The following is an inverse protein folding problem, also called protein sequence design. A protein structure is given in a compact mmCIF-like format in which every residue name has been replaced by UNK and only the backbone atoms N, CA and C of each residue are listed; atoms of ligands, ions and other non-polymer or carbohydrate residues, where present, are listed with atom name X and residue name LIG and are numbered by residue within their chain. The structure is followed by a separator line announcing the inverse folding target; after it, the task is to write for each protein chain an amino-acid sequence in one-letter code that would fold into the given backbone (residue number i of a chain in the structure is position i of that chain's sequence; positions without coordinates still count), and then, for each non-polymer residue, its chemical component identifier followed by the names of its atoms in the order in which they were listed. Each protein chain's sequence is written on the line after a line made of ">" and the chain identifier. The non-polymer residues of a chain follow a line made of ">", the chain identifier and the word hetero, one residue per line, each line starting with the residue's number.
data_IF_804385508357
#
_entry.id   IF_804385508357
#
_cell.length_a   1.000
_cell.length_b   1.000
_cell.length_c   1.000
_cell.angle_alpha   90.00
_cell.angle_beta   90.00
_cell.angle_gamma   90.00
#
_symmetry.space_group_name_H-M   'P 1'
#
loop_
_entity.id
_entity.type
_entity.pdbx_description
1 polymer ?
#
# COMPACT_ATOMS: atom_id res chain seq x y z
N UNK A 1 -15.21 -13.27 -14.65
CA UNK A 1 -16.61 -13.40 -13.93
C UNK A 1 -17.63 -12.86 -14.55
N UNK A 2 -18.86 -13.27 -14.36
CA UNK A 2 -20.25 -12.78 -15.18
C UNK A 2 -21.36 -11.31 -14.27
N UNK A 3 -21.78 -10.34 -14.47
CA UNK A 3 -22.19 -9.76 -14.25
C UNK A 3 -23.08 -9.90 -12.92
N UNK A 4 -24.01 -11.17 -13.74
CA UNK A 4 -25.28 -11.53 -12.67
C UNK A 4 -25.09 -12.77 -13.02
N UNK A 5 -25.87 -13.51 -11.60
CA UNK A 5 -25.27 -15.20 -11.72
C UNK A 5 -25.67 -16.03 -12.88
N UNK A 6 -24.91 -16.99 -13.18
CA UNK A 6 -25.20 -17.61 -14.17
C UNK A 6 -25.55 -17.21 -15.78
N UNK A 7 -25.25 -15.85 -15.80
CA UNK A 7 -25.07 -15.23 -16.62
C UNK A 7 -24.27 -14.66 -17.50
N UNK A 8 -23.54 -15.28 -18.61
CA UNK A 8 -22.29 -15.33 -19.95
C UNK A 8 -22.31 -13.24 -20.10
N UNK A 9 -21.31 -13.25 -20.57
CA UNK A 9 -21.19 -11.57 -21.30
C UNK A 9 -21.96 -11.34 -22.39
N UNK A 10 -22.25 -12.50 -23.31
CA UNK A 10 -23.34 -12.29 -24.41
C UNK A 10 -24.67 -12.56 -24.21
N UNK A 11 -24.96 -12.52 -22.88
CA UNK A 11 -26.54 -13.13 -22.69
C UNK A 11 -26.71 -14.31 -22.46
N UNK A 12 -26.31 -15.64 -22.39
CA UNK A 12 -26.65 -16.88 -22.62
C UNK A 12 -26.98 -17.07 -20.68
N UNK A 13 -27.81 -17.87 -20.49
CA UNK A 13 -28.05 -18.26 -19.59
C UNK A 13 -27.78 -19.16 -19.05
N UNK A 14 -27.08 -19.89 -18.11
CA UNK A 14 -27.41 -21.49 -17.81
C UNK A 14 -27.71 -21.51 -16.01
N UNK A 15 -28.20 -22.60 -15.90
CA UNK A 15 -28.45 -23.36 -14.44
C UNK A 15 -27.26 -23.36 -13.64
N UNK A 16 -26.73 -22.55 -12.64
CA UNK A 16 -26.02 -23.10 -11.71
C UNK A 16 -26.36 -24.35 -11.16
N UNK A 17 -25.43 -25.54 -11.95
CA UNK A 17 -25.53 -26.71 -11.26
C UNK A 17 -24.97 -26.93 -10.03
N UNK A 18 -24.90 -27.87 -9.05
CA UNK A 18 -24.13 -28.23 -7.94
C UNK A 18 -23.27 -29.02 -8.31
N UNK A 19 -22.73 -29.40 -9.58
CA UNK A 19 -21.49 -30.37 -9.76
C UNK A 19 -20.39 -29.41 -9.84
N UNK A 20 -19.35 -28.97 -9.32
CA UNK A 20 -18.27 -28.49 -8.83
C UNK A 20 -17.34 -29.25 -9.80
N UNK A 21 -17.21 -30.42 -10.27
CA UNK A 21 -16.41 -31.17 -11.61
C UNK A 21 -15.91 -30.69 -12.66
N UNK A 22 -16.76 -29.50 -13.59
CA UNK A 22 -16.72 -29.13 -14.70
C UNK A 22 -16.69 -27.93 -14.54
N UNK A 23 -15.50 -26.63 -14.52
CA UNK A 23 -16.00 -25.45 -15.07
C UNK A 23 -16.53 -25.05 -16.52
N UNK A 24 -17.61 -24.49 -16.33
CA UNK A 24 -18.21 -24.25 -17.92
C UNK A 24 -18.04 -23.31 -18.29
N UNK A 25 -17.35 -22.79 -19.46
CA UNK A 25 -17.50 -21.72 -20.10
C UNK A 25 -18.59 -21.47 -21.45
N UNK A 26 -18.77 -20.11 -21.59
CA UNK A 26 -19.28 -20.06 -22.75
C UNK A 26 -17.99 -19.51 -24.00
N UNK A 27 -19.09 -20.49 -25.13
CA UNK A 27 -17.91 -20.46 -25.84
C UNK A 27 -17.63 -19.32 -26.63
N UNK A 28 -18.36 -18.59 -26.91
CA UNK A 28 -18.36 -17.37 -27.64
C UNK A 28 -17.33 -16.32 -26.61
N UNK A 29 -17.81 -16.11 -25.73
CA UNK A 29 -16.92 -14.92 -24.87
C UNK A 29 -16.15 -15.12 -24.01
N UNK A 30 -15.82 -16.57 -23.29
CA UNK A 30 -15.07 -17.36 -22.56
C UNK A 30 -15.40 -16.53 -21.38
N UNK A 31 -16.87 -16.23 -20.79
CA UNK A 31 -17.08 -16.09 -19.32
C UNK A 31 -17.55 -17.48 -19.02
N UNK A 32 -17.39 -17.77 -17.47
CA UNK A 32 -17.75 -18.69 -16.89
C UNK A 32 -18.59 -18.48 -16.34
N UNK A 33 -20.09 -19.37 -16.56
CA UNK A 33 -21.12 -19.63 -15.74
C UNK A 33 -21.24 -19.76 -14.04
N UNK A 34 -20.98 -19.07 -13.36
CA UNK A 34 -20.25 -18.71 -12.21
C UNK A 34 -21.30 -17.54 -11.22
N UNK A 35 -21.35 -17.91 -10.09
CA UNK A 35 -22.06 -16.37 -8.88
C UNK A 35 -21.05 -15.38 -9.56
N UNK A 36 -21.78 -14.26 -9.78
CA UNK A 36 -21.38 -12.93 -9.82
C UNK A 36 -20.14 -12.77 -8.70
N UNK A 37 -20.79 -13.39 -7.55
CA UNK A 37 -19.40 -13.28 -6.25
C UNK A 37 -18.14 -12.88 -6.78
N UNK A 38 -17.87 -14.32 -7.45
CA UNK A 38 -16.22 -14.21 -8.33
C UNK A 38 -15.51 -12.68 -8.06
N UNK A 39 -16.47 -11.83 -8.65
CA UNK A 39 -16.11 -10.80 -9.41
C UNK A 39 -15.38 -9.98 -8.55
N UNK A 40 -15.85 -10.24 -6.81
CA UNK A 40 -15.13 -9.52 -5.83
C UNK A 40 -13.36 -10.38 -5.50
N UNK A 41 -13.04 -11.26 -5.88
CA UNK A 41 -11.92 -12.17 -5.11
C UNK A 41 -10.96 -12.43 -6.34
N UNK A 42 -11.20 -12.27 -7.95
CA UNK A 42 -10.74 -12.40 -8.87
C UNK A 42 -9.83 -11.43 -9.16
N UNK A 43 -8.66 -11.44 -8.86
CA UNK A 43 -8.04 -10.70 -9.55
C UNK A 43 -7.52 -10.22 -10.63
N UNK A 44 -7.08 -9.12 -11.87
CA UNK A 44 -6.53 -9.33 -12.70
C UNK A 44 -4.99 -8.94 -13.07
N UNK A 45 -4.57 -8.93 -13.82
CA UNK A 45 -2.93 -8.14 -14.18
C UNK A 45 -2.53 -7.95 -15.23
N UNK A 46 -1.53 -6.51 -14.86
CA UNK A 46 -1.18 -5.80 -16.12
C UNK A 46 -0.12 -6.38 -16.71
N UNK A 47 0.68 -6.89 -17.57
CA UNK A 47 1.53 -7.23 -17.72
C UNK A 47 2.15 -5.57 -18.64
N UNK A 48 3.50 -5.15 -17.82
CA UNK A 48 4.13 -4.12 -17.81
C UNK A 48 4.97 -4.17 -19.46
N UNK A 49 5.36 -3.12 -19.93
CA UNK A 49 5.85 -3.25 -21.49
C UNK A 49 7.53 -2.77 -20.77
N UNK A 50 7.77 -2.48 -19.64
CA UNK A 50 9.00 -2.40 -18.88
C UNK A 50 9.35 -2.65 -17.61
N UNK A 51 10.20 -3.13 -17.12
CA UNK A 51 9.97 -2.58 -15.39
C UNK A 51 10.00 -1.78 -14.80
N UNK A 52 9.36 -1.47 -13.64
CA UNK A 52 8.93 -0.73 -13.16
C UNK A 52 9.12 -1.00 -11.50
N UNK A 53 9.84 0.12 -11.21
CA UNK A 53 10.82 0.52 -9.66
C UNK A 53 9.14 0.66 -8.88
N UNK A 54 8.86 -0.22 -7.28
CA UNK A 54 8.10 0.14 -7.07
C UNK A 54 8.10 0.79 -5.97
N UNK A 55 7.06 2.35 -6.01
CA UNK A 55 7.49 3.57 -4.87
C UNK A 55 8.00 3.10 -3.28
N UNK A 56 6.99 2.72 -2.65
CA UNK A 56 7.22 2.39 -1.31
C UNK A 56 8.87 1.67 -1.11
N UNK A 57 9.44 0.48 -2.03
CA UNK A 57 10.44 0.65 -1.38
C UNK A 57 11.39 1.54 -2.03
N UNK A 58 11.59 2.57 -2.93
CA UNK A 58 12.27 3.55 -3.48
C UNK A 58 12.23 4.51 -2.86
N UNK A 59 11.23 5.24 -2.40
CA UNK A 59 10.73 6.53 -1.92
C UNK A 59 10.61 6.69 -0.45
N UNK A 60 9.84 5.64 -0.07
CA UNK A 60 9.41 5.83 1.48
C UNK A 60 11.15 5.90 2.42
N UNK A 61 11.16 6.76 3.25
CA UNK A 61 12.32 6.51 4.05
C UNK A 61 11.88 5.84 5.70
N UNK A 62 13.55 4.99 5.42
CA UNK A 62 14.46 4.83 4.75
C UNK A 62 14.35 4.07 3.59
N UNK A 63 15.19 4.22 2.58
CA UNK A 63 14.37 3.37 1.02
C UNK A 63 15.44 2.05 1.21
N UNK A 64 14.82 1.35 1.25
CA UNK A 64 14.76 -0.33 0.73
C UNK A 64 15.74 -0.49 -0.05
N UNK A 65 15.43 0.57 -1.64
CA UNK A 65 16.54 -0.08 -2.70
C UNK A 65 18.34 0.51 -2.38
N UNK A 66 17.46 1.97 -1.71
CA UNK A 66 19.09 2.76 -1.22
C UNK A 66 19.77 1.61 0.00
N UNK A 67 18.93 1.38 0.61
CA UNK A 67 20.08 0.54 1.68
C UNK A 67 20.92 -0.87 1.48
N UNK A 68 20.05 -1.54 0.39
CA UNK A 68 20.88 -2.71 -0.28
C UNK A 68 21.80 -2.26 -1.31
N UNK A 69 21.84 -1.21 -1.94
CA UNK A 69 22.66 -0.88 -3.36
C UNK A 69 23.77 0.23 -2.55
N UNK A 70 23.60 0.41 -0.92
CA UNK A 70 24.53 1.35 -0.77
C UNK A 70 24.93 2.84 -1.59
N UNK A 71 23.75 3.22 -2.14
CA UNK A 71 23.59 4.12 -3.58
C UNK A 71 22.81 5.58 -2.63
N UNK A 72 22.98 7.01 -2.55
CA UNK A 72 22.11 7.64 -2.12
C UNK A 72 21.00 7.78 -3.15
N UNK A 73 19.74 7.90 -2.41
CA UNK A 73 18.55 7.50 -2.84
C UNK A 73 18.27 8.83 -4.13
N UNK A 74 19.28 9.98 -4.25
CA UNK A 74 18.77 10.94 -5.33
C UNK A 74 19.86 10.44 -6.41
N UNK A 75 20.54 9.29 -6.24
CA UNK A 75 21.31 8.94 -7.59
C UNK A 75 20.15 8.25 -8.07
N UNK A 76 19.47 7.15 -7.13
CA UNK A 76 18.62 6.10 -7.71
C UNK A 76 17.15 6.29 -8.38
N UNK A 77 16.54 8.08 -7.82
CA UNK A 77 15.55 8.85 -8.20
C UNK A 77 15.90 9.01 -9.55
N UNK A 78 17.29 9.94 -9.73
CA UNK A 78 17.67 10.06 -11.25
C UNK A 78 17.86 8.86 -11.79
N UNK A 79 18.08 7.84 -11.41
CA UNK A 79 18.22 6.09 -12.85
C UNK A 79 17.00 6.10 -13.07
N UNK A 80 15.80 6.18 -11.97
CA UNK A 80 14.31 5.27 -12.04
C UNK A 80 13.34 6.56 -13.22
N UNK A 81 13.58 8.18 -13.06
CA UNK A 81 13.05 9.05 -13.15
C UNK A 81 13.55 9.84 -14.34
N UNK A 82 14.67 10.13 -14.74
CA UNK A 82 15.81 10.57 -15.60
C UNK A 82 16.26 9.63 -16.60
N UNK A 83 16.55 10.05 -17.58
CA UNK A 83 17.34 9.89 -18.94
C UNK A 83 17.94 8.92 -19.43
N UNK A 84 19.14 8.54 -17.71
CA UNK A 84 20.17 8.25 -17.61
C UNK A 84 20.41 6.75 -18.38
N UNK A 85 21.42 7.41 -19.16
CA UNK A 85 22.13 5.53 -20.05
C UNK A 85 23.17 4.62 -18.82
N UNK A 86 22.35 3.81 -18.86
CA UNK A 86 23.96 3.42 -17.31
C UNK A 86 24.36 1.84 -18.02
N UNK A 87 25.35 2.42 -19.14
CA UNK A 87 26.09 1.36 -19.81
C UNK A 87 26.94 0.22 -18.65
N UNK A 88 26.20 -1.11 -18.60
CA UNK A 88 26.54 -1.59 -17.74
C UNK A 88 26.87 -3.23 -18.25
N UNK A 89 28.08 -3.78 -18.15
CA UNK A 89 28.30 -5.17 -18.13
C UNK A 89 27.60 -6.24 -17.94
N UNK A 90 26.89 -6.66 -18.79
CA UNK A 90 25.75 -7.81 -18.47
C UNK A 90 26.85 -8.86 -18.53
N UNK A 91 27.48 -9.42 -16.93
CA UNK A 91 28.17 -10.28 -16.98
C UNK A 91 28.02 -11.72 -17.98
N UNK A 92 27.16 -11.75 -18.52
CA UNK A 92 26.46 -12.80 -19.44
C UNK A 92 26.77 -12.43 -21.05
N UNK A 93 26.62 -11.26 -21.98
CA UNK A 93 27.45 -10.43 -22.98
C UNK A 93 28.43 -10.29 -23.61
N UNK A 94 28.88 -10.43 -24.65
CA UNK A 94 30.40 -9.64 -24.95
C UNK A 94 30.02 -8.42 -25.30
N UNK A 95 30.75 -6.91 -25.17
CA UNK A 95 30.80 -6.06 -24.90
C UNK A 95 31.66 -5.50 -26.29
N UNK A 96 30.58 -4.95 -26.90
CA UNK A 96 31.00 -4.13 -28.33
C UNK A 96 31.88 -3.00 -27.75
N UNK A 97 31.55 -1.73 -26.89
CA UNK A 97 31.62 -0.52 -26.69
C UNK A 97 32.95 -0.66 -25.17
N UNK A 98 32.86 -1.88 -24.39
CA UNK A 98 33.57 -1.63 -22.84
C UNK A 98 33.80 -0.60 -23.12
N UNK A 99 32.35 -0.09 -22.74
CA UNK A 99 31.93 1.76 -21.54
C UNK A 99 32.66 0.94 -20.24
N UNK A 100 32.87 1.52 -19.33
CA UNK A 100 32.73 1.18 -17.62
C UNK A 100 32.52 2.83 -17.27
N UNK A 101 31.14 2.65 -16.43
CA UNK A 101 31.05 4.32 -15.88
C UNK A 101 29.55 4.62 -16.47
N UNK A 102 29.10 5.62 -15.49
CA UNK A 102 27.78 6.00 -15.61
C UNK A 102 28.03 7.29 -16.44
N UNK A 103 26.89 7.54 -17.69
CA UNK A 103 27.00 8.15 -18.43
C UNK A 103 26.09 9.47 -18.29
N UNK A 104 26.18 10.53 -18.18
CA UNK A 104 25.29 11.56 -17.79
C UNK A 104 24.67 12.41 -19.49
N UNK A 105 23.45 12.15 -19.31
CA UNK A 105 22.91 12.64 -20.67
C UNK A 105 22.71 13.98 -20.46
N UNK A 106 23.14 14.54 -19.46
CA UNK A 106 22.64 16.56 -19.69
C UNK A 106 23.95 16.75 -20.40
N UNK A 107 25.23 16.09 -20.85
CA UNK A 107 26.02 16.40 -21.25
C UNK A 107 26.22 16.69 -23.03
N UNK A 108 25.40 17.36 -23.49
CA UNK A 108 24.92 17.67 -24.85
C UNK A 108 25.92 17.26 -25.99
N UNK A 109 26.85 17.01 -25.58
CA UNK A 109 28.05 16.12 -26.58
C UNK A 109 28.21 14.83 -27.03
N UNK A 110 27.33 13.70 -26.30
CA UNK A 110 27.64 12.76 -26.58
C UNK A 110 26.36 12.27 -26.82
N UNK A 111 24.91 12.55 -26.55
CA UNK A 111 24.09 12.54 -27.16
C UNK A 111 23.38 12.53 -28.77
N UNK A 112 24.16 13.55 -29.37
CA UNK A 112 24.05 13.67 -30.72
C UNK A 112 25.16 12.50 -31.04
N UNK A 113 26.11 12.69 -30.85
CA UNK A 113 27.21 11.85 -31.76
C UNK A 113 26.98 10.28 -31.48
N UNK A 114 26.31 10.06 -30.21
CA UNK A 114 26.00 8.56 -29.77
C UNK A 114 24.47 8.30 -30.89
N UNK A 115 23.22 8.98 -30.91
CA UNK A 115 22.30 9.16 -31.40
C UNK A 115 22.52 8.55 -32.70
N UNK A 116 23.07 9.60 -33.76
CA UNK A 116 23.67 9.16 -35.09
C UNK A 116 24.26 7.55 -35.10
N UNK A 117 25.02 6.98 -34.75
CA UNK A 117 25.00 5.02 -34.23
C UNK A 117 23.61 4.99 -33.63
N UNK A 118 23.15 5.13 -33.03
CA UNK A 118 21.96 4.01 -32.31
C UNK A 118 20.70 4.76 -33.20
N UNK A 119 20.76 5.07 -34.35
CA UNK A 119 19.49 5.60 -35.14
C UNK A 119 18.90 4.14 -35.84
N UNK A 120 19.92 3.23 -36.08
CA UNK A 120 19.79 1.74 -37.19
C UNK A 120 18.91 1.27 -35.73
N UNK A 121 18.87 -0.14 -36.29
CA UNK A 121 18.41 -1.61 -36.31
C UNK A 121 19.41 -1.87 -34.68
N UNK A 122 20.20 -1.98 -34.76
CA UNK A 122 21.46 -2.12 -33.88
C UNK A 122 21.80 -1.85 -32.26
N UNK A 123 20.70 -0.13 -32.26
CA UNK A 123 20.37 0.08 -30.75
C UNK A 123 19.33 -0.47 -29.91
N UNK A 124 18.19 -1.31 -30.32
CA UNK A 124 17.91 -2.15 -30.11
C UNK A 124 18.84 -3.29 -29.61
N UNK A 125 19.62 -3.97 -30.49
CA UNK A 125 20.42 -4.88 -29.78
C UNK A 125 21.57 -4.43 -28.83
N UNK A 126 21.55 -3.94 -28.92
CA UNK A 126 22.87 -2.84 -27.99
C UNK A 126 22.22 -2.18 -26.61
N UNK A 127 20.71 -2.15 -26.58
CA UNK A 127 20.40 -1.85 -25.42
C UNK A 127 19.93 -2.76 -24.43
N UNK A 128 19.60 -4.24 -25.36
CA UNK A 128 19.50 -5.74 -24.75
C UNK A 128 20.93 -6.26 -24.23
N UNK A 129 22.22 -5.38 -24.38
CA UNK A 129 23.24 -6.21 -24.21
C UNK A 129 24.25 -5.46 -23.16
N UNK A 130 24.33 -3.73 -23.48
CA UNK A 130 25.26 -2.91 -22.76
C UNK A 130 24.49 -2.08 -21.98
N UNK A 131 23.38 -1.58 -21.95
CA UNK A 131 22.46 -0.44 -21.76
C UNK A 131 21.16 -1.04 -21.37
N UNK A 132 21.15 -0.60 -19.63
CA UNK A 132 20.38 -1.06 -18.95
C UNK A 132 19.39 0.37 -18.77
N UNK A 133 18.03 1.04 -18.64
CA UNK A 133 17.89 2.13 -18.68
C UNK A 133 16.68 1.79 -17.43
N UNK A 134 15.90 3.44 -16.58
CA UNK A 134 15.42 2.93 -16.08
C UNK A 134 15.12 2.49 -14.87
N UNK A 135 13.97 1.86 -14.55
CA UNK A 135 13.84 0.65 -13.39
C UNK A 135 14.57 -0.53 -13.55
N UNK A 136 14.41 -0.96 -14.98
CA UNK A 136 15.11 -2.14 -15.59
C UNK A 136 16.41 -2.20 -15.08
N UNK A 137 17.53 -1.34 -15.16
CA UNK A 137 18.62 -1.30 -14.41
C UNK A 137 19.00 -1.16 -13.09
N UNK A 138 18.00 -1.28 -12.27
CA UNK A 138 17.58 -1.57 -10.80
C UNK A 138 17.79 -2.69 -10.68
N UNK A 139 16.42 -2.95 -11.39
CA UNK A 139 16.21 -4.91 -11.19
C UNK A 139 17.73 -5.36 -11.55
N UNK A 140 18.45 -5.58 -12.70
CA UNK A 140 19.60 -5.91 -12.86
C UNK A 140 20.91 -5.40 -11.85
N UNK A 141 21.05 -4.30 -11.13
CA UNK A 141 21.72 -4.20 -9.47
C UNK A 141 21.18 -5.51 -8.78
N UNK A 142 19.86 -5.57 -8.73
CA UNK A 142 19.16 -6.21 -7.49
C UNK A 142 19.90 -8.19 -7.91
N UNK A 143 19.50 -8.39 -8.93
CA UNK A 143 19.76 -10.08 -8.97
C UNK A 143 21.01 -9.98 -8.94
N UNK A 144 22.06 -9.32 -9.13
CA UNK A 144 23.59 -9.43 -9.17
C UNK A 144 24.03 -9.45 -7.64
N UNK A 145 23.15 -8.58 -6.96
CA UNK A 145 23.92 -9.14 -5.57
C UNK A 145 23.95 -9.81 -4.43
N UNK A 146 24.74 -10.27 -4.16
CA UNK A 146 24.77 -11.70 -3.30
C UNK A 146 24.64 -11.26 -1.80
N UNK A 147 23.71 -11.04 -1.34
CA UNK A 147 23.28 -11.38 0.25
C UNK A 147 23.87 -11.32 1.30
N UNK A 148 24.71 -12.48 1.30
CA UNK A 148 25.71 -13.31 2.51
C UNK A 148 26.89 -12.09 2.33
N UNK A 149 27.87 -12.15 1.13
CA UNK A 149 28.81 -11.19 0.85
C UNK A 149 28.19 -9.66 1.63
N UNK A 150 27.09 -9.06 1.23
CA UNK A 150 26.77 -7.57 1.33
C UNK A 150 26.85 -7.56 3.25
N UNK A 151 26.35 -8.60 3.97
CA UNK A 151 26.15 -8.57 5.57
C UNK A 151 27.44 -9.12 5.96
N UNK A 152 28.46 -9.74 5.54
CA UNK A 152 29.90 -9.85 5.90
C UNK A 152 30.88 -8.82 5.55
N UNK A 153 30.37 -7.95 4.55
CA UNK A 153 31.05 -6.97 4.23
C UNK A 153 30.57 -5.52 4.96
N UNK A 154 29.37 -5.29 5.33
CA UNK A 154 29.21 -4.19 6.32
C UNK A 154 29.04 -4.55 7.89
N UNK A 155 29.51 -5.68 8.04
CA UNK A 155 29.28 -6.74 9.90
C UNK A 155 31.20 -5.66 9.70
N UNK A 156 32.19 -5.72 8.56
CA UNK A 156 33.56 -5.80 8.25
C UNK A 156 33.85 -4.23 8.60
N UNK A 157 33.01 -3.56 8.04
CA UNK A 157 32.95 -1.89 7.91
C UNK A 157 32.16 -1.68 9.36
N UNK A 158 31.41 -2.29 10.04
CA UNK A 158 31.10 -1.97 11.11
C UNK A 158 31.90 -1.93 12.03
N UNK A 159 32.92 -2.96 12.01
CA UNK A 159 33.78 -2.79 13.20
C UNK A 159 34.51 -2.31 13.09
N UNK A 160 35.49 -1.44 12.12
CA UNK A 160 36.32 -0.64 11.67
C UNK A 160 35.75 0.34 12.07
N UNK A 161 34.60 1.24 11.81
CA UNK A 161 33.77 2.08 12.44
C UNK A 161 34.17 2.23 14.40
N UNK A 162 33.73 0.86 14.56
CA UNK A 162 33.80 0.54 15.96
C UNK A 162 34.81 1.03 17.02
N UNK A 163 35.87 0.34 16.05
CA UNK A 163 37.55 0.39 16.70
C UNK A 163 37.92 1.71 16.89
N UNK A 164 37.87 2.16 15.50
CA UNK A 164 37.82 3.54 15.47
C UNK A 164 38.18 4.49 16.44
N UNK A 165 36.26 4.54 17.11
CA UNK A 165 35.84 5.23 17.74
C UNK A 165 36.22 5.24 18.89
N UNK A 166 36.47 3.70 19.60
CA UNK A 166 37.22 3.31 20.70
C UNK A 166 38.50 4.07 21.14
N UNK A 167 39.39 3.61 19.84
CA UNK A 167 40.90 4.53 19.85
C UNK A 167 41.09 6.09 19.79
N UNK A 168 39.89 6.58 19.68
CA UNK A 168 39.29 8.21 19.72
C UNK A 168 39.07 8.53 20.92
N UNK A 169 38.10 7.60 21.67
CA UNK A 169 37.90 7.92 23.30
C UNK A 169 39.44 7.64 23.86
N UNK A 170 39.97 6.48 23.79
CA UNK A 170 40.98 6.07 24.60
C UNK A 170 42.38 7.54 24.49
N UNK A 171 42.59 8.04 23.07
CA UNK A 171 43.43 9.49 22.78
C UNK A 171 42.68 10.44 23.65
N UNK A 172 41.52 10.89 23.43
CA UNK A 172 41.20 11.98 24.33
C UNK A 172 40.89 11.90 25.55
N UNK A 173 41.21 10.92 26.30
CA UNK A 173 41.30 10.36 27.76
C UNK A 173 42.63 9.94 28.15
N UNK A 174 43.73 10.16 27.24
CA UNK A 174 45.01 10.38 27.57
C UNK A 174 45.04 11.52 27.58
N UNK A 175 44.92 12.61 26.62
CA UNK A 175 45.32 14.25 26.92
C UNK A 175 44.54 14.75 28.14
N UNK A 176 43.18 14.14 28.13
CA UNK A 176 42.52 14.80 29.41
C UNK A 176 43.40 14.25 30.94
N UNK A 177 43.99 13.19 30.59
CA UNK A 177 45.02 13.01 31.73
C UNK A 177 46.44 13.35 31.64
N UNK A 178 46.98 14.15 30.28
CA UNK A 178 48.22 14.30 30.57
C UNK A 178 49.34 13.55 30.68
N UNK A 179 49.05 12.15 29.87
CA UNK A 179 50.19 11.17 29.83
C UNK A 179 50.69 10.97 28.72
N UNK A 180 51.70 11.35 28.37
CA UNK A 180 52.66 11.53 27.05
C UNK A 180 53.31 10.02 26.75
N UNK A 181 53.97 9.78 25.95
CA UNK A 181 53.97 8.23 25.51
C UNK A 181 55.02 8.17 26.46
N UNK A 182 55.37 7.25 27.15
CA UNK A 182 56.54 6.63 27.83
C UNK A 182 57.85 5.86 26.88
N UNK A 183 58.78 7.03 26.53
CA UNK A 183 59.81 6.65 25.60
C UNK A 183 60.45 7.53 25.89
N UNK A 184 61.84 6.90 26.73
CA UNK A 184 63.08 7.41 27.22
C UNK A 184 63.86 8.34 25.96
N UNK A 185 64.42 9.42 26.58
CA UNK A 185 65.59 9.72 26.35
C UNK A 185 65.87 11.30 25.23
N UNK A 186 65.98 12.34 26.17
CA UNK A 186 66.85 13.29 25.47
C UNK A 186 66.59 14.52 24.32
N UNK A 187 66.73 15.89 24.52
CA UNK A 187 66.49 16.59 23.87
C UNK A 187 65.32 17.13 22.84
N UNK A 188 64.79 18.47 22.61
CA UNK A 188 64.74 19.44 22.71
C UNK A 188 63.26 19.82 22.55
N UNK A 189 62.69 20.33 23.63
CA UNK A 189 61.92 21.44 24.36
C UNK A 189 61.52 22.66 22.99
N UNK A 190 61.01 21.99 21.88
CA UNK A 190 60.17 23.03 21.28
C UNK A 190 59.12 23.31 21.93
N UNK A 191 59.01 24.60 22.46
CA UNK A 191 56.91 24.84 22.25
C UNK A 191 56.74 24.70 21.92
N UNK A 192 55.40 23.39 22.15
CA UNK A 192 54.33 23.45 20.87
C UNK A 192 53.35 24.25 22.11
N UNK A 193 53.15 25.39 21.86
CA UNK A 193 51.77 26.80 21.38
C UNK A 193 50.67 25.58 21.15
N UNK A 194 49.89 26.04 22.32
CA UNK A 194 48.16 25.16 22.09
C UNK A 194 48.06 25.99 20.85
N UNK A 195 47.71 25.79 19.89
CA UNK A 195 47.52 26.08 18.78
C UNK A 195 45.71 25.60 18.73
N UNK A 196 45.06 27.30 19.16
CA UNK A 196 44.35 27.41 18.59
C UNK A 196 42.95 26.23 18.81
N UNK A 197 41.88 26.35 20.02
CA UNK A 197 40.23 26.17 20.09
C UNK A 197 39.70 26.06 18.58
N UNK A 198 40.28 25.11 17.38
CA UNK A 198 39.30 25.35 16.29
C UNK A 198 39.83 24.09 15.28
N UNK A 199 39.07 22.89 15.77
CA UNK A 199 38.12 21.86 15.16
C UNK A 199 37.19 21.23 15.69
N UNK A 200 36.41 21.89 17.26
CA UNK A 200 35.33 20.86 18.20
C UNK A 200 34.08 20.48 17.00
N UNK A 201 33.76 21.57 16.06
CA UNK A 201 32.54 21.61 15.30
C UNK A 201 32.66 20.64 14.16
N UNK A 202 33.95 20.16 13.53
CA UNK A 202 34.50 19.78 12.47
C UNK A 202 34.63 17.97 13.02
N UNK A 203 35.14 17.84 13.82
CA UNK A 203 35.53 16.71 15.05
C UNK A 203 33.72 16.13 15.38
N UNK A 204 32.55 16.85 16.06
CA UNK A 204 31.43 16.48 16.19
C UNK A 204 30.72 16.38 14.91
N UNK A 205 31.05 17.01 13.47
CA UNK A 205 30.79 16.72 12.42
C UNK A 205 30.65 15.14 12.20
N UNK A 206 32.36 14.88 11.66
CA UNK A 206 32.96 13.62 11.31
C UNK A 206 32.13 12.50 12.81
N UNK A 207 31.83 12.84 13.64
CA UNK A 207 31.31 11.74 14.70
C UNK A 207 29.90 11.76 14.26
N UNK A 208 29.03 12.63 14.23
CA UNK A 208 27.60 12.02 13.25
C UNK A 208 27.76 12.00 12.00
N UNK A 209 28.62 11.51 11.09
CA UNK A 209 28.56 11.08 9.86
C UNK A 209 28.52 9.67 10.41
N UNK A 210 30.38 9.23 11.39
CA UNK A 210 30.44 7.82 11.54
C UNK A 210 28.91 7.04 11.76
N UNK A 211 28.51 8.22 13.25
CA UNK A 211 27.27 7.45 13.59
C UNK A 211 25.85 6.84 12.66
N UNK A 212 25.94 7.69 12.01
CA UNK A 212 24.87 7.73 10.79
C UNK A 212 25.01 6.90 9.87
N UNK A 213 26.28 6.27 9.14
CA UNK A 213 27.17 5.21 9.02
C UNK A 213 26.55 3.97 9.66
N UNK A 214 27.37 3.85 10.92
CA UNK A 214 27.10 2.85 12.02
C UNK A 214 25.48 2.28 11.47
N UNK A 215 24.78 3.10 12.25
CA UNK A 215 22.93 3.25 11.81
C UNK A 215 23.06 2.69 10.63
N UNK A 216 23.14 2.97 9.61
CA UNK A 216 23.28 2.72 7.92
C UNK A 216 23.34 1.20 7.77
N UNK A 217 24.59 0.77 8.47
CA UNK A 217 25.20 -0.59 8.06
C UNK A 217 24.17 -1.72 9.02
N UNK A 218 23.99 -1.35 10.10
CA UNK A 218 22.74 -2.23 10.55
C UNK A 218 21.79 -2.05 10.58
N UNK A 219 21.24 -1.03 9.52
CA UNK A 219 19.48 -1.49 8.89
C UNK A 219 19.55 -2.33 7.49
N UNK A 220 21.18 -2.31 7.09
CA UNK A 220 21.36 -2.56 5.72
C UNK A 220 21.37 -4.21 5.93
N UNK A 221 22.53 -4.79 7.21
CA UNK A 221 22.45 -5.83 7.79
C UNK A 221 21.58 -6.71 8.31
N UNK A 222 20.22 -5.86 8.74
CA UNK A 222 18.70 -6.91 9.03
C UNK A 222 17.89 -7.35 7.94
N UNK A 223 18.05 -5.98 7.09
CA UNK A 223 17.41 -6.27 5.72
C UNK A 223 18.00 -6.99 5.10
N UNK A 224 19.03 -7.34 4.77
CA UNK A 224 19.91 -8.65 3.79
C UNK A 224 19.31 -9.91 5.01
N UNK A 225 19.90 -9.81 5.98
CA UNK A 225 19.15 -10.86 6.99
C UNK A 225 17.88 -11.92 6.33
N UNK A 226 16.63 -10.38 6.55
CA UNK A 226 15.33 -10.45 6.60
C UNK A 226 14.79 -11.13 5.28
N UNK A 227 16.22 -10.81 4.67
CA UNK A 227 15.25 -11.39 2.93
C UNK A 227 15.93 -13.00 2.74
N UNK A 228 16.92 -13.16 3.23
CA UNK A 228 17.61 -14.48 2.94
C UNK A 228 16.88 -15.30 4.18
N UNK A 229 16.17 -15.15 5.31
CA UNK A 229 15.03 -15.99 5.70
C UNK A 229 14.17 -16.68 5.78
N UNK A 230 13.30 -15.04 4.27
CA UNK A 230 12.68 -14.84 3.83
C UNK A 230 12.45 -15.73 2.31
N UNK A 231 13.21 -16.48 2.33
CA UNK A 231 13.28 -16.18 0.81
C UNK A 231 13.00 -15.61 -0.50
N UNK A 232 12.72 -14.04 0.07
CA UNK A 232 12.46 -13.25 -0.94
C UNK A 232 13.29 -12.40 -1.67
N UNK A 233 13.26 -12.77 -3.23
CA UNK A 233 13.92 -12.28 -3.96
C UNK A 233 14.22 -10.55 -4.05
N UNK A 234 15.55 -9.88 -3.86
CA UNK A 234 15.37 -8.38 -4.03
C UNK A 234 14.63 -7.83 -5.52
N UNK A 235 15.08 -8.80 -6.49
CA UNK A 235 14.55 -8.50 -7.97
C UNK A 235 12.72 -7.87 -7.94
N UNK A 236 12.37 -8.61 -6.79
CA UNK A 236 10.31 -8.42 -6.22
C UNK A 236 10.31 -7.26 -6.15
N UNK A 237 11.21 -5.76 -5.72
CA UNK A 237 10.82 -4.53 -5.62
C UNK A 237 10.81 -4.26 -6.96
N UNK A 238 11.10 -4.42 -7.86
CA UNK A 238 10.87 -4.34 -9.22
C UNK A 238 9.72 -5.01 -10.31
N UNK A 239 8.27 -3.98 -10.59
CA UNK A 239 7.32 -5.31 -11.39
C UNK A 239 7.43 -4.80 -12.52
N UNK A 240 7.53 -6.44 -12.80
CA UNK A 240 7.51 -6.97 -14.62
C UNK A 240 5.25 -6.66 -15.03
N UNK A 241 4.84 -7.23 -13.43
CA UNK A 241 3.43 -7.49 -13.73
C UNK A 241 2.63 -6.69 -12.53
N UNK A 242 1.62 -5.98 -12.91
CA UNK A 242 0.84 -5.18 -11.67
C UNK A 242 -0.34 -5.81 -11.63
N UNK A 243 -0.49 -6.07 -10.42
CA UNK A 243 -2.10 -6.61 -10.07
C UNK A 243 -3.02 -5.31 -10.57
N UNK A 244 -4.33 -6.10 -10.68
CA UNK A 244 -5.73 -5.07 -10.61
C UNK A 244 -6.24 -6.07 -10.05
N UNK A 245 -7.15 -5.08 -9.02
CA UNK A 245 -8.19 -4.98 -8.14
C UNK A 245 -9.22 -5.59 -8.75
N UNK A 246 -10.03 -6.59 -8.11
CA UNK A 246 -11.21 -7.14 -8.32
C UNK A 246 -12.38 -6.10 -9.15
N UNK A 247 -13.55 -6.05 -9.83
CA UNK A 247 -14.00 -4.68 -10.05
C UNK A 247 -14.94 -4.07 -9.25
N UNK A 248 -15.40 -5.20 -8.07
CA UNK A 248 -16.75 -4.94 -7.21
C UNK A 248 -15.50 -4.03 -6.07
N UNK A 249 -14.15 -3.96 -5.94
CA UNK A 249 -13.51 -3.22 -5.17
C UNK A 249 -13.52 -1.89 -5.55
N UNK A 250 -13.85 -1.74 -6.82
CA UNK A 250 -13.40 -0.37 -7.45
C UNK A 250 -14.78 -0.31 -8.42
N UNK A 251 -16.02 -0.08 -7.95
CA UNK A 251 -17.17 0.22 -8.81
C UNK A 251 -17.28 1.27 -9.50
N UNK A 252 -18.03 0.96 -10.57
CA UNK A 252 -18.71 2.17 -11.41
C UNK A 252 -20.21 2.21 -11.48
N UNK A 253 -20.59 3.09 -11.34
CA UNK A 253 -22.00 3.70 -11.34
C UNK A 253 -22.66 4.46 -11.87
N UNK A 254 -24.03 4.06 -12.46
CA UNK A 254 -24.30 4.46 -13.47
C UNK A 254 -26.15 5.36 -12.27
N UNK A 255 -25.45 6.10 -12.73
CA UNK A 255 -27.27 7.06 -11.87
C UNK A 255 -28.30 7.49 -12.90
N UNK A 256 -27.76 8.09 -13.67
CA UNK A 256 -28.55 8.25 -15.14
C UNK A 256 -27.92 8.10 -16.74
N UNK A 257 -28.70 7.61 -17.60
CA UNK A 257 -27.98 7.46 -19.11
C UNK A 257 -26.67 8.63 -19.44
N UNK A 258 -26.41 9.51 -18.71
CA UNK A 258 -25.37 10.48 -18.99
C UNK A 258 -24.48 10.35 -17.35
N UNK A 259 -24.93 10.21 -16.56
CA UNK A 259 -24.29 10.60 -15.48
C UNK A 259 -23.18 9.41 -14.99
N UNK A 260 -22.56 9.05 -14.73
CA UNK A 260 -21.36 8.06 -14.37
C UNK A 260 -20.31 8.45 -13.31
N UNK A 261 -20.27 7.70 -12.04
CA UNK A 261 -19.62 7.88 -10.74
C UNK A 261 -18.26 6.93 -11.24
N UNK A 262 -17.05 6.87 -11.37
CA UNK A 262 -16.54 6.31 -11.21
C UNK A 262 -15.16 6.27 -10.19
N UNK A 263 -14.78 5.09 -9.77
CA UNK A 263 -13.82 5.08 -8.71
C UNK A 263 -12.38 5.72 -9.14
N UNK A 264 -11.60 6.80 -8.49
CA UNK A 264 -10.64 6.84 -8.64
C UNK A 264 -9.41 6.14 -8.65
N UNK A 265 -9.35 5.22 -8.52
CA UNK A 265 -8.80 4.24 -9.01
C UNK A 265 -8.76 3.25 -10.16
N UNK A 266 -10.00 3.75 -10.80
CA UNK A 266 -10.29 3.65 -12.19
C UNK A 266 -9.79 4.35 -13.32
N UNK A 267 -9.65 5.60 -12.96
CA UNK A 267 -9.17 6.14 -13.49
C UNK A 267 -7.74 6.65 -13.15
N UNK A 268 -7.07 5.90 -12.50
CA UNK A 268 -5.57 5.74 -12.66
C UNK A 268 -5.21 4.38 -13.13
N UNK A 269 -5.85 3.13 -12.99
CA UNK A 269 -5.94 2.47 -14.06
C UNK A 269 -5.33 2.52 -14.79
N UNK A 270 -6.53 3.52 -15.87
CA UNK A 270 -6.58 3.85 -17.20
C UNK A 270 -5.67 4.31 -17.74
N UNK A 271 -5.21 5.18 -16.89
CA UNK A 271 -3.36 6.28 -16.99
C UNK A 271 -2.46 5.20 -17.52
N UNK A 272 -2.28 3.74 -16.46
CA UNK A 272 -1.50 3.42 -16.79
C UNK A 272 -1.52 2.15 -17.66
N UNK A 273 -3.13 2.06 -18.21
CA UNK A 273 -3.46 1.14 -19.32
C UNK A 273 -2.95 1.69 -20.50
N UNK A 274 -2.94 3.04 -20.59
CA UNK A 274 -2.75 4.42 -21.98
C UNK A 274 -1.53 4.26 -22.02
N UNK A 275 -0.93 4.27 -20.95
CA UNK A 275 0.60 4.97 -21.30
C UNK A 275 1.67 3.57 -21.71
N UNK A 276 1.27 1.94 -20.96
CA UNK A 276 1.45 0.81 -21.08
C UNK A 276 1.30 0.64 -22.65
N UNK A 277 0.46 0.85 -23.13
CA UNK A 277 -0.04 0.36 -24.50
C UNK A 277 0.22 1.19 -25.40
N UNK A 278 0.60 2.58 -25.01
CA UNK A 278 1.84 3.58 -26.23
C UNK A 278 3.09 3.15 -26.01
N UNK A 279 3.40 2.66 -25.33
CA UNK A 279 4.95 2.09 -24.81
C UNK A 279 5.38 1.12 -25.93
N UNK A 280 4.18 0.07 -25.54
CA UNK A 280 4.03 -1.28 -26.39
C UNK A 280 4.69 -0.52 -27.80
N UNK A 281 3.39 0.08 -28.20
CA UNK A 281 3.65 0.46 -29.46
C UNK A 281 5.06 0.78 -30.07
N UNK A 282 5.19 1.99 -29.14
CA UNK A 282 6.29 2.89 -29.40
C UNK A 282 7.94 1.70 -29.80
N UNK A 283 7.71 0.21 -28.54
CA UNK A 283 8.89 -0.18 -28.55
C UNK A 283 9.18 -1.07 -30.11
N UNK A 284 7.18 -1.19 -30.72
CA UNK A 284 7.45 -2.28 -31.91
C UNK A 284 8.06 -1.32 -32.79
N UNK A 285 7.64 -0.03 -33.04
CA UNK A 285 7.69 0.92 -34.53
C UNK A 285 8.91 1.87 -34.13
N UNK A 286 9.23 2.12 -33.27
CA UNK A 286 10.32 3.33 -32.92
C UNK A 286 11.67 3.22 -32.97
N UNK A 287 12.39 3.96 -33.66
CA UNK A 287 13.87 4.42 -33.88
C UNK A 287 14.50 4.87 -32.95
N UNK A 288 14.03 5.77 -31.83
CA UNK A 288 14.85 6.73 -31.49
C UNK A 288 14.45 6.60 -29.91
N UNK A 289 15.69 6.06 -29.56
CA UNK A 289 15.79 5.82 -27.94
C UNK A 289 15.52 6.75 -26.73
N UNK A 290 15.01 7.79 -27.38
CA UNK A 290 15.33 9.55 -26.03
C UNK A 290 13.55 9.37 -26.05
N UNK A 291 12.61 9.28 -27.32
CA UNK A 291 10.95 9.18 -27.05
C UNK A 291 11.00 8.30 -26.03
N UNK A 292 11.30 6.67 -26.16
CA UNK A 292 11.23 5.22 -25.23
C UNK A 292 11.36 6.24 -24.05
N UNK A 293 12.26 6.47 -23.69
CA UNK A 293 13.05 6.36 -22.10
C UNK A 293 11.77 7.46 -22.04
N UNK A 294 11.46 8.79 -22.44
CA UNK A 294 10.68 9.72 -21.73
C UNK A 294 8.81 8.95 -21.55
N UNK A 295 8.86 8.19 -22.28
CA UNK A 295 7.93 6.79 -22.27
C UNK A 295 7.03 5.87 -20.98
N UNK A 296 8.83 5.19 -20.93
CA UNK A 296 9.02 4.86 -19.65
C UNK A 296 8.77 5.35 -18.57
N UNK A 297 9.53 6.56 -18.34
CA UNK A 297 9.30 7.72 -17.39
C UNK A 297 8.12 7.59 -17.15
N UNK A 298 6.97 7.72 -18.01
CA UNK A 298 5.52 8.13 -17.95
C UNK A 298 4.92 7.09 -17.65
N UNK A 299 5.24 5.97 -17.66
CA UNK A 299 4.22 4.66 -17.06
C UNK A 299 4.80 4.16 -15.37
N UNK A 300 6.56 4.87 -15.11
CA UNK A 300 6.97 4.92 -13.82
C UNK A 300 5.73 6.10 -13.27
N UNK A 301 5.69 7.11 -13.68
CA UNK A 301 4.50 8.13 -12.66
C UNK A 301 3.83 7.64 -12.11
N UNK A 302 3.02 6.86 -14.00
CA UNK A 302 1.69 6.54 -13.73
C UNK A 302 1.17 5.42 -12.90
N UNK A 303 2.21 4.68 -12.56
CA UNK A 303 1.94 3.39 -11.73
C UNK A 303 2.55 4.11 -10.29
N UNK A 304 3.30 4.63 -9.85
CA UNK A 304 3.63 5.26 -9.01
C UNK A 304 2.26 6.44 -8.20
N UNK A 305 1.31 6.54 -9.38
CA UNK A 305 0.25 7.62 -8.91
C UNK A 305 -0.45 7.08 -8.32
N UNK A 306 -0.89 5.44 -9.48
CA UNK A 306 -1.62 4.31 -8.68
C UNK A 306 -1.45 3.91 -7.40
N UNK A 307 -0.29 3.35 -7.09
CA UNK A 307 0.28 2.75 -5.34
C UNK A 307 0.18 4.09 -4.59
N UNK A 308 0.95 5.02 -5.09
CA UNK A 308 1.04 6.05 -3.97
C UNK A 308 1.23 7.47 -4.59
N UNK A 309 -0.12 8.32 -4.31
CA UNK A 309 -0.22 9.42 -5.26
C UNK A 309 0.04 10.87 -4.48
N UNK A 310 1.50 11.00 -4.97
CA UNK A 310 2.08 11.85 -3.89
C UNK A 310 3.05 11.73 -3.47
N UNK A 311 3.93 10.48 -3.18
CA UNK A 311 4.83 10.35 -2.35
C UNK A 311 6.37 10.62 -3.66
N UNK A 312 5.54 10.44 -5.06
CA UNK A 312 6.66 11.71 -6.26
C UNK A 312 6.20 12.19 -6.98
N UNK A 313 6.55 13.62 -6.57
CA UNK A 313 6.24 15.22 -7.44
C UNK A 313 5.17 15.27 -7.13
N UNK A 314 4.43 15.92 -8.10
CA UNK A 314 2.87 16.75 -7.57
C UNK A 314 2.17 15.57 -8.26
N UNK A 315 0.78 15.64 -7.20
CA UNK A 315 -0.17 14.25 -7.07
C UNK A 315 -0.74 14.59 -8.18
N UNK A 316 -1.50 13.30 -8.76
CA UNK A 316 -2.28 13.60 -10.46
C UNK A 316 -3.73 14.02 -9.70
N UNK A 317 -4.40 15.09 -10.07
CA UNK A 317 -5.30 16.11 -9.80
C UNK A 317 -6.70 15.15 -11.07
N UNK A 318 -7.84 15.40 -10.67
CA UNK A 318 -9.17 15.54 -11.53
C UNK A 318 -9.01 16.78 -12.19
N UNK A 319 -10.09 16.96 -13.15
CA UNK A 319 -10.34 18.17 -13.78
C UNK A 319 -11.02 19.53 -12.84
N UNK A 320 -11.31 19.15 -11.67
CA UNK A 320 -11.79 19.74 -10.60
C UNK A 320 -10.67 20.38 -9.16
N UNK A 321 -9.34 20.01 -9.76
CA UNK A 321 -8.54 20.14 -9.03
C UNK A 321 -8.51 19.28 -8.30
N UNK A 322 -9.11 18.22 -7.57
CA UNK A 322 -9.07 17.21 -6.58
C UNK A 322 -7.85 16.05 -6.27
N UNK A 323 -7.02 15.84 -5.73
CA UNK A 323 -6.42 14.65 -6.23
C UNK A 323 -7.04 12.92 -5.95
N UNK A 324 -6.71 12.40 -7.23
CA UNK A 324 -7.15 11.08 -6.96
C UNK A 324 -6.54 10.51 -5.81
N UNK A 325 -7.66 9.48 -4.93
CA UNK A 325 -7.27 8.85 -4.02
C UNK A 325 -6.13 7.62 -4.59
N UNK A 326 -5.20 7.33 -4.37
CA UNK A 326 -4.50 6.16 -4.41
C UNK A 326 -4.49 4.66 -3.84
N UNK A 327 -3.84 3.65 -4.15
CA UNK A 327 -4.12 2.68 -3.05
C UNK A 327 -3.67 2.53 -1.51
N UNK A 328 -2.82 3.31 -1.44
CA UNK A 328 -2.01 3.82 0.00
C UNK A 328 -3.50 4.71 0.49
N UNK A 329 -4.26 5.97 -0.30
CA UNK A 329 -5.38 7.01 0.58
C UNK A 329 -6.25 5.54 0.83
N UNK A 330 -6.74 4.21 0.00
CA UNK A 330 -7.99 3.34 0.83
C UNK A 330 -7.45 2.32 1.77
N UNK A 331 -5.88 2.25 1.64
CA UNK A 331 -6.01 1.51 2.93
C UNK A 331 -5.87 2.57 4.86
N UNK A 332 -4.61 3.72 3.82
CA UNK A 332 -4.34 4.36 5.23
C UNK A 332 -5.78 6.06 5.71
N UNK A 333 -5.83 6.63 6.56
CA UNK A 333 -6.36 7.70 7.11
C UNK A 333 -7.69 7.25 7.39
N UNK A 334 -8.15 8.39 7.81
CA UNK A 334 -9.79 7.99 8.50
C UNK A 334 -10.42 7.54 8.02
N UNK A 335 -10.54 7.64 6.59
CA UNK A 335 -11.52 7.17 5.76
C UNK A 335 -10.90 5.66 4.67
N UNK A 336 -9.76 5.54 5.77
CA UNK A 336 -9.27 4.28 5.31
C UNK A 336 -10.07 2.97 6.22
N UNK A 337 -9.87 2.04 4.94
CA UNK A 337 -10.29 0.68 5.20
C UNK A 337 -9.65 0.18 6.51
N UNK A 338 -8.88 0.48 7.57
CA UNK A 338 -8.47 -0.47 8.59
C UNK A 338 -9.15 0.60 9.73
N UNK A 339 -9.20 1.87 9.73
CA UNK A 339 -9.92 2.65 10.53
C UNK A 339 -11.66 2.42 10.35
N UNK A 340 -11.69 2.41 9.19
CA UNK A 340 -13.29 3.31 9.24
C UNK A 340 -14.19 1.44 8.60
N UNK A 341 -13.27 0.28 8.60
CA UNK A 341 -13.91 -0.60 7.88
C UNK A 341 -13.96 -1.83 8.66
N UNK A 342 -12.82 -2.20 9.49
CA UNK A 342 -12.10 -3.31 9.79
C UNK A 342 -12.51 -2.69 11.55
N UNK A 343 -12.38 -1.53 12.26
CA UNK A 343 -12.20 -1.37 13.11
C UNK A 343 -13.65 -1.20 13.76
N UNK A 344 -14.35 -0.11 13.04
CA UNK A 344 -15.69 0.55 12.86
C UNK A 344 -16.72 -0.77 11.67
N UNK A 345 -17.27 -0.86 12.12
CA UNK A 345 -18.09 -1.63 11.22
C UNK A 345 -19.77 -0.73 11.61
N UNK A 346 -20.47 -0.89 10.30
CA UNK A 346 -22.56 -0.54 10.78
C UNK A 346 -22.74 -2.07 10.99
N UNK A 347 -23.55 -2.19 11.97
CA UNK A 347 -24.18 -3.41 12.75
C UNK A 347 -25.90 -3.57 12.50
N UNK A 348 -26.16 -4.44 12.25
CA UNK A 348 -27.51 -4.73 12.39
C UNK A 348 -28.47 -5.12 13.25
N UNK A 349 -29.24 -4.83 14.01
CA UNK A 349 -29.88 -4.54 14.56
C UNK A 349 -29.65 -3.55 15.79
N UNK A 350 -29.63 -2.58 15.23
CA UNK A 350 -29.13 -1.28 15.87
C UNK A 350 -30.26 -0.12 15.54
N UNK A 351 -30.55 0.48 16.69
CA UNK A 351 -31.27 2.00 16.50
C UNK A 351 -31.00 3.08 17.55
N UNK A 352 -31.29 4.28 17.21
CA UNK A 352 -31.01 5.59 17.79
C UNK A 352 -31.98 6.22 17.95
N UNK A 353 -32.28 7.30 19.33
CA UNK A 353 -32.99 8.01 19.54
C UNK A 353 -32.99 9.01 20.59
N UNK A 354 -33.95 9.95 20.53
CA UNK A 354 -33.28 11.07 21.53
C UNK A 354 -33.58 10.26 23.20
N UNK A 355 -32.78 10.89 24.19
CA UNK A 355 -32.99 10.64 25.42
C UNK A 355 -33.66 11.64 25.91
N UNK A 356 -34.08 10.79 26.85
CA UNK A 356 -35.16 11.38 27.60
C UNK A 356 -34.85 11.19 29.14
N UNK A 357 -35.40 11.77 30.13
CA UNK A 357 -35.01 11.28 32.22
C UNK A 357 -36.14 10.31 32.51
N UNK A 358 -35.79 9.51 32.76
CA UNK A 358 -37.02 8.40 33.18
C UNK A 358 -36.84 7.92 34.88
N UNK A 359 -37.05 9.49 35.94
CA UNK A 359 -37.22 9.29 37.33
C UNK A 359 -38.21 8.14 37.79
N UNK A 360 -38.93 7.16 36.96
CA UNK A 360 -39.67 5.76 37.49
C UNK A 360 -38.76 4.63 37.40
N UNK A 361 -37.95 4.62 36.57
CA UNK A 361 -37.01 3.22 36.00
C UNK A 361 -35.86 3.22 36.99
N UNK A 362 -35.57 1.65 37.58
CA UNK A 362 -34.61 1.29 38.34
C UNK A 362 -32.99 1.83 37.21
N UNK A 363 -31.89 1.43 38.35
CA UNK A 363 -30.79 1.82 37.46
C UNK A 363 -30.79 0.35 36.25
N UNK A 364 -30.95 -0.91 36.89
CA UNK A 364 -30.76 -1.69 35.30
C UNK A 364 -31.84 -1.31 34.58
N UNK A 365 -33.19 -0.50 34.01
CA UNK A 365 -33.84 -0.31 33.50
C UNK A 365 -33.50 0.57 32.39
N UNK A 366 -34.52 0.54 31.01
CA UNK A 366 -34.08 1.62 30.04
C UNK A 366 -35.62 1.49 29.07
N UNK A 367 -36.87 2.50 28.89
CA UNK A 367 -37.48 2.67 28.59
C UNK A 367 -37.20 2.48 26.94
N UNK A 368 -37.20 1.56 26.17
CA UNK A 368 -37.41 1.67 25.04
C UNK A 368 -39.04 1.53 23.91
N UNK A 369 -38.83 2.94 23.06
CA UNK A 369 -39.87 3.38 21.91
C UNK A 369 -40.52 1.45 21.18
N UNK A 370 -41.47 1.20 21.29
CA UNK A 370 -42.31 0.18 20.75
C UNK A 370 -41.73 0.61 19.44
N UNK A 371 -41.67 1.21 18.81
CA UNK A 371 -41.33 1.60 17.46
C UNK A 371 -39.80 0.80 17.34
N UNK A 372 -38.74 1.37 17.96
CA UNK A 372 -37.66 0.53 18.11
C UNK A 372 -37.55 -0.85 18.27
N UNK A 373 -38.00 -1.15 19.62
CA UNK A 373 -38.06 -2.22 20.02
C UNK A 373 -39.07 -3.49 18.83
N UNK A 374 -40.00 -2.99 18.42
CA UNK A 374 -40.73 -4.05 16.59
C UNK A 374 -39.50 -4.21 15.75
N UNK A 375 -38.61 -3.40 15.76
CA UNK A 375 -37.62 -3.30 14.90
C UNK A 375 -36.36 -4.50 15.32
N UNK A 376 -36.29 -3.97 16.11
CA UNK A 376 -34.78 -4.50 17.00
C UNK A 376 -35.30 -6.23 17.49
N UNK A 377 -36.20 -6.74 17.68
CA UNK A 377 -36.64 -7.65 18.23
C UNK A 377 -37.70 -8.49 16.94
N UNK A 378 -37.79 -8.35 15.86
CA UNK A 378 -38.54 -8.56 14.66
C UNK A 378 -38.65 -9.68 14.24
N UNK A 379 -36.91 -10.35 14.51
CA UNK A 379 -36.98 -12.11 14.14
C UNK A 379 -37.53 -13.07 15.39
N UNK A 380 -37.06 -12.37 16.24
CA UNK A 380 -37.75 -12.84 17.56
C UNK A 380 -39.26 -12.93 17.59
N UNK A 381 -40.13 -11.94 17.30
CA UNK A 381 -41.35 -11.77 17.37
C UNK A 381 -42.32 -12.64 15.66
N UNK A 382 -41.50 -13.04 15.21
CA UNK A 382 -41.85 -13.90 13.97
C UNK A 382 -41.93 -15.44 14.38
N UNK A 383 -40.65 -15.35 15.44
CA UNK A 383 -40.20 -17.09 15.76
C UNK A 383 -41.43 -17.26 16.44
N UNK A 384 -41.96 -16.65 17.52
CA UNK A 384 -42.74 -16.33 18.79
C UNK A 384 -44.05 -16.52 18.11
N UNK A 385 -44.29 -15.62 17.00
CA UNK A 385 -45.92 -16.22 16.62
C UNK A 385 -46.02 -17.25 15.63
N UNK A 386 -45.09 -17.29 15.23
CA UNK A 386 -45.31 -19.45 14.67
C UNK A 386 -45.10 -20.23 15.70
N UNK A 387 -44.15 -20.16 16.96
CA UNK A 387 -44.26 -21.00 17.18
C UNK A 387 -45.82 -21.34 18.33
N UNK A 388 -46.44 -20.18 18.28
CA UNK A 388 -47.83 -20.23 19.34
C UNK A 388 -48.72 -20.50 18.28
N UNK A 389 -48.70 -20.66 16.62
CA UNK A 389 -49.55 -21.16 16.40
C UNK A 389 -50.38 -19.64 15.59
N UNK A 390 -50.23 -18.14 16.22
CA UNK A 390 -50.53 -17.45 15.96
C UNK A 390 -50.28 -16.96 14.54
N UNK A 391 -49.48 -17.00 13.80
CA UNK A 391 -49.25 -16.81 12.49
C UNK A 391 -49.00 -18.44 11.86
N UNK A 392 -49.15 -18.54 10.73
CA UNK A 392 -49.15 -19.95 9.54
C UNK A 392 -47.70 -20.05 9.21
N UNK A 393 -47.37 -18.97 8.83
CA UNK A 393 -45.89 -18.62 7.77
C UNK A 393 -45.06 -17.37 8.05
N UNK A 394 -43.89 -17.10 7.83
CA UNK A 394 -42.84 -15.88 7.87
C UNK A 394 -43.92 -14.75 7.35
N UNK A 395 -44.77 -14.95 6.40
CA UNK A 395 -44.83 -14.29 5.39
C UNK A 395 -46.55 -13.36 5.93
N UNK A 396 -47.01 -14.04 6.95
CA UNK A 396 -48.33 -13.78 7.47
C UNK A 396 -47.74 -12.96 8.79
N UNK A 397 -47.32 -13.73 9.51
CA UNK A 397 -46.09 -12.86 10.35
C UNK A 397 -45.70 -11.20 10.16
N UNK A 398 -45.03 -11.21 9.55
CA UNK A 398 -44.83 -9.99 8.58
C UNK A 398 -45.82 -9.00 8.87
N UNK A 399 -46.28 -9.85 7.81
CA UNK A 399 -48.06 -9.08 7.96
C UNK A 399 -48.36 -8.62 9.54
N UNK A 400 -48.81 -9.13 10.13
CA UNK A 400 -49.60 -8.71 11.43
C UNK A 400 -48.54 -7.87 12.44
N UNK A 401 -46.95 -7.95 11.89
CA UNK A 401 -46.33 -6.97 12.69
C UNK A 401 -46.47 -5.50 11.85
N UNK A 402 -46.50 -5.83 10.35
CA UNK A 402 -46.77 -4.30 9.57
C UNK A 402 -48.09 -3.82 9.90
N UNK A 403 -49.38 -4.45 9.98
CA UNK A 403 -50.60 -4.23 10.50
C UNK A 403 -50.53 -3.30 11.98
N UNK A 404 -49.35 -3.91 13.08
CA UNK A 404 -49.54 -3.27 14.44
C UNK A 404 -50.75 -3.71 15.44
N UNK A 405 -50.83 -5.42 15.23
CA UNK A 405 -51.90 -6.24 15.31
C UNK A 405 -51.35 -5.69 17.17
N UNK A 406 -52.63 -5.90 17.75
CA UNK A 406 -52.28 -5.85 19.25
C UNK A 406 -51.76 -6.73 19.98
N UNK A 407 -51.92 -7.98 19.83
CA UNK A 407 -51.32 -9.52 19.58
C UNK A 407 -50.14 -8.90 20.09
N UNK A 408 -49.51 -8.54 18.55
CA UNK A 408 -48.13 -8.32 18.23
C UNK A 408 -47.11 -7.43 19.46
N UNK A 409 -47.66 -6.40 20.30
CA UNK A 409 -47.38 -5.71 21.67
C UNK A 409 -47.10 -7.31 22.48
N UNK A 410 -48.15 -7.58 22.74
CA UNK A 410 -47.94 -9.01 24.21
C UNK A 410 -46.72 -9.56 23.90
N UNK A 411 -46.49 -10.35 22.14
CA UNK A 411 -45.91 -11.54 22.31
C UNK A 411 -44.49 -10.07 22.44
N UNK A 412 -44.52 -8.94 21.95
CA UNK A 412 -43.18 -8.17 22.64
C UNK A 412 -42.74 -7.74 23.39
N UNK A 413 -43.37 -7.78 24.43
CA UNK A 413 -43.34 -7.72 25.85
C UNK A 413 -42.62 -9.23 26.08
N UNK A 414 -43.22 -10.18 25.82
CA UNK A 414 -42.57 -11.45 26.36
C UNK A 414 -40.93 -11.52 25.85
N UNK A 415 -40.82 -11.06 25.03
CA UNK A 415 -39.94 -11.49 24.13
C UNK A 415 -38.75 -10.82 24.56
N UNK A 416 -39.17 -9.46 24.99
CA UNK A 416 -38.22 -8.83 26.20
C UNK A 416 -37.61 -8.92 27.04
N UNK A 417 -38.36 -9.48 28.20
CA UNK A 417 -38.29 -10.35 29.35
C UNK A 417 -37.12 -11.38 29.30
N UNK A 418 -36.12 -10.65 30.04
CA UNK A 418 -35.05 -11.45 30.04
C UNK A 418 -34.28 -11.25 28.98
N UNK A 419 -34.11 -10.17 27.94
CA UNK A 419 -33.05 -10.08 27.35
C UNK A 419 -32.61 -8.53 27.39
N UNK A 420 -31.38 -8.28 27.74
CA UNK A 420 -31.31 -6.78 27.68
C UNK A 420 -30.06 -6.31 26.70
N UNK A 421 -30.82 -5.21 26.30
CA UNK A 421 -30.42 -4.36 25.46
C UNK A 421 -29.03 -3.09 26.12
N UNK A 422 -28.64 -3.50 24.73
CA UNK A 422 -26.74 -2.08 25.27
C UNK A 422 -27.49 -0.55 24.92
N UNK A 423 -27.28 0.26 25.67
CA UNK A 423 -27.37 1.52 25.15
C UNK A 423 -25.65 2.07 24.95
N UNK A 424 -25.46 2.97 24.32
CA UNK A 424 -23.87 3.97 23.80
C UNK A 424 -24.60 5.31 23.84
N UNK A 425 -23.66 5.76 24.10
CA UNK A 425 -23.98 7.23 23.85
C UNK A 425 -22.40 7.70 23.66
N UNK A 426 -22.16 8.47 22.11
CA UNK A 426 -20.80 8.86 21.35
C UNK A 426 -20.50 10.54 22.07
N UNK A 427 -19.23 10.49 22.14
CA UNK A 427 -17.82 9.49 21.93
C UNK A 427 -18.23 8.68 23.21
N UNK A 428 -17.65 7.42 23.01
CA UNK A 428 -17.30 6.50 24.05
C UNK A 428 -16.16 6.64 24.59
N UNK A 429 -15.83 7.61 25.60
CA UNK A 429 -14.23 7.29 26.21
C UNK A 429 -13.85 6.71 26.82
N UNK A 430 -14.66 5.49 27.47
CA UNK A 430 -13.97 4.46 28.48
C UNK A 430 -15.35 3.10 28.53
N UNK A 431 -15.06 2.33 28.64
CA UNK A 431 -16.21 1.18 29.11
C UNK A 431 -17.50 1.39 29.41
N UNK A 432 -17.54 2.10 30.60
CA UNK A 432 -19.41 3.12 31.03
C UNK A 432 -20.06 3.41 29.90
N UNK A 433 -19.53 4.02 28.88
CA UNK A 433 -19.83 4.49 28.13
C UNK A 433 -20.88 3.63 27.52
N UNK A 434 -20.98 2.16 27.47
CA UNK A 434 -21.46 1.33 27.17
C UNK A 434 -22.08 0.27 28.32
N UNK A 435 -23.40 0.58 28.90
CA UNK A 435 -24.15 -0.10 29.27
C UNK A 435 -25.33 -1.14 29.04
N UNK A 436 -25.63 -2.29 29.68
CA UNK A 436 -26.58 -3.03 29.75
C UNK A 436 -27.92 -2.85 30.30
N UNK A 437 -29.16 -2.89 29.61
CA UNK A 437 -30.41 -2.48 30.38
C UNK A 437 -31.13 -3.65 30.00
N UNK A 438 -32.09 -3.73 31.46
CA UNK A 438 -33.64 -4.20 30.81
C UNK A 438 -34.60 -3.41 30.31
N UNK A 439 -34.82 -3.58 28.88
CA UNK A 439 -36.09 -2.73 28.22
C UNK A 439 -37.19 -3.20 28.56
N UNK A 440 -38.03 -1.66 29.14
CA UNK A 440 -39.70 -1.74 29.18
C UNK A 440 -40.30 -1.08 28.18
N UNK A 441 -40.99 -1.46 27.14
CA UNK A 441 -42.08 -0.49 26.16
C UNK A 441 -42.60 0.59 27.06
N UNK A 442 -42.17 1.79 25.89
CA UNK A 442 -42.38 3.02 26.23
C UNK A 442 -43.39 3.24 25.27
N UNK A 443 -44.54 4.03 25.44
CA UNK A 443 -45.39 4.69 23.80
C UNK A 443 -44.67 5.63 22.89
N UNK A 444 -43.89 6.34 23.15
CA UNK A 444 -43.40 7.74 23.30
C UNK A 444 -42.39 7.29 21.87
N UNK A 445 -41.72 8.06 21.75
CA UNK A 445 -40.94 7.76 20.79
C UNK A 445 -39.01 8.40 21.28
N UNK A 446 -39.07 8.73 22.29
CA UNK A 446 -38.07 8.78 23.32
C UNK A 446 -37.34 7.81 23.81
N UNK A 447 -36.09 7.26 23.93
CA UNK A 447 -35.48 6.50 24.78
C UNK A 447 -35.45 7.02 26.35
N UNK A 448 -36.32 6.40 27.12
CA UNK A 448 -35.76 6.83 28.87
C UNK A 448 -34.74 6.17 29.59
N UNK A 449 -33.90 7.25 30.02
CA UNK A 449 -32.83 6.42 30.89
C UNK A 449 -32.88 6.89 32.33
#
# INVERSE_FOLDING_TARGET
>A
GPIKSGVCACGESRKIGDEKKNRTFCKECGVEFVDSRIRRYQMGYIKLACPIAHVWYLNYLPSYIANLLDKPLAELEKLVYCDFVLARHIAKKPNFLRLRGYFYFKAQSWSYTLARFLRTKNFQKCRGREISTGAGAIRDLLVDLDLRVIIDSSLEEWKRFHSLEENRKVRKLMELKGIGPTGTGNDWEEEIEPTGTGNDWEDRKEEQKIERRKRFLVRRMELAKHLLQTTVKPEWMVLCLLPVLPPELRPVFHLSEFHIINSDINTLYQKVLMRNALLRRLLKYSRTGTLVTGQERRVQDAVDALLDNGLHGKPLRDSHYQVYKSFSDVIAGKEGRFRETLLGRRVDYSGRSVIVVGPSLSLHQCGLPREIAIELFQTFVIRCLIRQRLAEDVKKAKTQIREKEPIVWYILEQVMQGHPVLLNRAPTLHRLGIQAFQAILVKERAIYY
#
